data_IF_360306468093
#
_entry.id   IF_360306468093
#
_cell.length_a   1.000
_cell.length_b   1.000
_cell.length_c   1.000
_cell.angle_alpha   90.00
_cell.angle_beta   90.00
_cell.angle_gamma   90.00
#
_symmetry.space_group_name_H-M   'P 1'
#
loop_
_entity.id
_entity.type
_entity.pdbx_description
1 polymer ?
#
# COMPACT_ATOMS: atom_id res chain seq x y z
N UNK A 1 11.43 81.28 -21.43
CA UNK A 1 10.68 79.90 -22.24
C UNK A 1 11.06 78.41 -21.10
N UNK A 2 9.80 78.22 -20.77
CA UNK A 2 9.75 77.36 -19.22
C UNK A 2 9.54 76.09 -19.77
N UNK A 3 10.64 74.69 -20.17
CA UNK A 3 10.57 73.38 -20.04
C UNK A 3 9.90 72.69 -19.13
N UNK A 4 8.43 72.63 -19.55
CA UNK A 4 7.63 71.69 -18.50
C UNK A 4 8.12 70.05 -18.70
N UNK A 5 8.47 69.05 -17.86
CA UNK A 5 9.46 67.72 -17.62
C UNK A 5 7.99 67.19 -18.00
N UNK A 6 7.78 66.33 -18.96
CA UNK A 6 6.67 65.37 -18.57
C UNK A 6 6.92 64.02 -17.62
N UNK A 7 7.06 63.47 -16.89
CA UNK A 7 7.32 62.44 -16.21
C UNK A 7 6.13 61.70 -16.88
N UNK A 8 6.13 60.22 -17.57
CA UNK A 8 5.55 59.36 -17.50
C UNK A 8 5.75 57.95 -16.92
N UNK A 9 4.92 57.97 -15.89
CA UNK A 9 5.15 56.92 -14.71
C UNK A 9 4.31 55.78 -15.22
N UNK A 10 5.27 54.81 -16.00
CA UNK A 10 4.46 53.69 -16.41
C UNK A 10 4.29 52.63 -15.57
N UNK A 11 3.20 52.29 -15.29
CA UNK A 11 2.65 51.17 -14.15
C UNK A 11 2.64 50.05 -14.93
N UNK A 12 4.17 49.43 -14.51
CA UNK A 12 3.82 47.68 -14.90
C UNK A 12 3.02 47.00 -13.94
N UNK A 13 1.80 46.70 -14.78
CA UNK A 13 1.01 45.96 -13.45
C UNK A 13 1.49 44.28 -13.83
N UNK A 14 2.06 43.95 -12.82
CA UNK A 14 2.21 42.24 -12.37
C UNK A 14 1.47 41.76 -11.83
N UNK A 15 1.01 40.64 -13.05
CA UNK A 15 -0.33 39.56 -12.85
C UNK A 15 0.45 38.63 -12.74
N UNK A 16 0.64 38.34 -10.97
CA UNK A 16 0.53 37.26 -10.60
C UNK A 16 0.15 35.98 -10.88
N UNK A 17 0.44 34.76 -11.66
CA UNK A 17 -0.63 33.76 -12.27
C UNK A 17 0.08 33.20 -11.51
N UNK A 18 -0.97 32.58 -10.32
CA UNK A 18 -1.54 31.71 -9.31
C UNK A 18 -1.36 30.58 -9.91
N UNK A 19 -0.14 29.63 -10.04
CA UNK A 19 0.34 28.36 -10.30
C UNK A 19 -0.08 27.28 -9.64
N UNK A 20 -1.04 26.62 -9.85
CA UNK A 20 -1.39 25.13 -9.22
C UNK A 20 -0.86 24.16 -8.77
N UNK A 21 -0.98 24.38 -7.55
CA UNK A 21 -0.33 23.03 -7.10
C UNK A 21 0.66 21.69 -7.75
N UNK A 22 1.60 21.83 -8.23
CA UNK A 22 1.86 20.64 -9.15
C UNK A 22 2.06 19.55 -8.26
N UNK A 23 1.71 19.53 -6.82
CA UNK A 23 1.67 17.85 -5.86
C UNK A 23 0.49 17.54 -6.06
N UNK A 24 -0.61 17.01 -6.11
CA UNK A 24 -1.72 16.71 -5.54
C UNK A 24 -1.75 15.47 -4.84
N UNK A 25 -2.71 15.17 -4.04
CA UNK A 25 -3.32 14.20 -2.88
C UNK A 25 -4.33 13.50 -3.64
N UNK A 26 -4.65 12.22 -3.94
CA UNK A 26 -5.67 11.27 -4.11
C UNK A 26 -5.80 10.59 -3.51
N UNK A 27 -7.05 10.56 -3.20
CA UNK A 27 -7.86 9.48 -2.06
C UNK A 27 -8.28 8.25 -3.02
N UNK A 28 -7.45 7.34 -2.02
CA UNK A 28 -8.72 5.90 -2.06
C UNK A 28 -9.97 5.49 -2.18
N UNK A 29 -10.70 5.00 -3.19
CA UNK A 29 -11.77 4.68 -2.83
C UNK A 29 -11.74 2.67 -2.40
N UNK A 30 -12.29 3.31 -0.98
CA UNK A 30 -12.22 1.49 -0.20
C UNK A 30 -12.88 1.14 -0.40
N UNK A 31 -13.78 0.94 -1.21
CA UNK A 31 -14.86 0.14 -1.71
C UNK A 31 -14.60 -0.65 -2.29
N UNK A 32 -13.75 -0.49 -3.63
CA UNK A 32 -12.98 -0.82 -4.90
C UNK A 32 -11.61 -1.47 -4.83
N UNK A 33 -11.10 -0.62 -3.46
CA UNK A 33 -10.19 -1.28 -3.28
C UNK A 33 -9.34 -2.56 -2.41
N UNK A 34 -8.51 -3.60 -2.23
CA UNK A 34 -8.43 -4.62 -1.64
C UNK A 34 -7.14 -5.19 -1.78
N UNK A 35 -6.34 -5.51 -0.59
CA UNK A 35 -5.27 -6.34 -0.91
C UNK A 35 -6.04 -8.11 -0.97
N UNK A 36 -5.60 -8.39 -1.91
CA UNK A 36 -5.21 -10.12 -2.12
C UNK A 36 -4.09 -10.80 -1.38
N UNK A 37 -4.36 -11.87 -0.68
CA UNK A 37 -3.64 -12.44 -0.03
C UNK A 37 -3.39 -14.01 -0.20
N UNK A 38 -2.47 -14.49 -0.21
CA UNK A 38 -2.17 -16.16 -0.46
C UNK A 38 -1.17 -16.51 0.46
N UNK A 39 -1.12 -17.54 0.63
CA UNK A 39 -0.26 -18.25 1.62
C UNK A 39 -0.01 -20.17 1.64
N UNK A 40 0.83 -20.32 1.50
CA UNK A 40 1.39 -21.50 0.40
C UNK A 40 1.68 -22.37 1.56
N UNK A 41 1.24 -23.19 1.69
CA UNK A 41 1.74 -24.66 2.64
C UNK A 41 1.90 -25.93 2.23
N UNK A 42 2.13 -26.66 2.96
CA UNK A 42 2.54 -28.21 2.32
C UNK A 42 1.57 -28.97 1.80
N UNK A 43 0.97 -29.14 0.44
CA UNK A 43 -0.11 -30.26 0.09
C UNK A 43 -1.40 -28.91 -0.67
N UNK A 44 -1.15 -27.53 -0.67
CA UNK A 44 -1.72 -26.03 -1.24
C UNK A 44 -1.45 -24.42 -0.77
N UNK A 45 -2.39 -24.25 -0.52
CA UNK A 45 -2.51 -22.72 -0.22
C UNK A 45 -3.90 -22.66 0.44
N UNK A 46 -3.67 -21.20 0.54
CA UNK A 46 -4.75 -20.40 1.27
C UNK A 46 -5.33 -19.25 0.46
N UNK A 47 -6.25 -18.49 0.00
CA UNK A 47 -6.00 -17.26 -0.67
C UNK A 47 -7.17 -16.08 0.07
N UNK A 48 -7.51 -15.24 -0.15
CA UNK A 48 -8.51 -14.17 0.65
C UNK A 48 -8.03 -12.88 0.42
N UNK A 49 -9.05 -11.94 0.60
CA UNK A 49 -8.88 -10.47 0.51
C UNK A 49 -8.88 -9.65 1.91
N UNK A 50 -8.43 -8.70 2.23
CA UNK A 50 -8.60 -7.80 3.47
C UNK A 50 -9.03 -6.56 2.66
N UNK A 51 -9.68 -5.60 3.63
CA UNK A 51 -10.07 -4.30 3.12
C UNK A 51 -9.33 -3.23 2.99
N UNK A 52 -9.53 -2.53 2.40
CA UNK A 52 -8.33 -0.89 2.64
C UNK A 52 -9.45 -0.25 3.98
N UNK A 53 -8.78 0.08 5.06
CA UNK A 53 -9.75 1.37 5.94
C UNK A 53 -9.41 2.72 5.35
N UNK A 54 -8.44 3.09 4.53
CA UNK A 54 -7.96 4.45 3.84
C UNK A 54 -6.80 4.66 3.17
N UNK A 55 -6.56 4.98 2.19
CA UNK A 55 -5.63 5.59 1.50
C UNK A 55 -5.41 6.38 0.50
N UNK A 56 -4.18 6.77 0.37
CA UNK A 56 -4.14 8.15 -1.00
C UNK A 56 -2.38 7.77 -1.82
N UNK A 57 -2.68 8.45 -2.81
CA UNK A 57 -1.31 8.55 -3.29
C UNK A 57 -0.61 10.02 -3.44
N UNK A 58 0.42 10.04 -3.69
CA UNK A 58 1.18 11.84 -3.87
C UNK A 58 1.40 12.03 -5.27
N UNK A 59 1.49 12.70 -6.08
CA UNK A 59 1.58 13.10 -7.32
C UNK A 59 1.78 14.22 -7.58
N UNK A 60 3.15 14.22 -8.15
CA UNK A 60 3.44 15.67 -8.44
C UNK A 60 3.63 15.21 -9.80
N UNK A 61 3.55 16.32 -10.80
CA UNK A 61 3.33 16.88 -11.83
C UNK A 61 2.69 15.20 -13.00
N UNK A 62 1.70 14.49 -11.85
CA UNK A 62 1.18 13.67 -12.46
C UNK A 62 2.07 11.97 -12.50
N UNK A 63 3.23 12.43 -11.92
CA UNK A 63 3.90 10.96 -11.62
C UNK A 63 3.81 10.77 -9.99
N UNK A 64 3.92 9.26 -9.60
CA UNK A 64 4.20 9.18 -8.20
C UNK A 64 4.82 9.40 -7.67
N UNK A 65 4.69 9.88 -6.58
CA UNK A 65 6.24 10.39 -6.05
C UNK A 65 6.16 9.91 -4.00
N UNK A 66 4.72 9.56 -3.43
CA UNK A 66 4.26 8.98 -2.49
C UNK A 66 3.20 8.86 -2.21
N UNK A 67 2.67 7.87 -1.38
CA UNK A 67 1.21 7.72 -0.30
C UNK A 67 1.06 6.86 0.78
N UNK A 68 0.19 6.51 1.60
CA UNK A 68 -0.21 5.85 2.00
C UNK A 68 -1.43 5.10 2.54
N UNK A 69 -1.23 4.00 2.44
CA UNK A 69 -2.52 2.72 2.90
C UNK A 69 -2.47 2.37 4.26
N UNK A 70 -3.99 2.35 5.14
CA UNK A 70 -4.11 1.60 6.26
C UNK A 70 -5.15 0.48 5.56
N UNK A 71 -4.65 -0.52 5.89
CA UNK A 71 -5.43 -1.92 5.73
C UNK A 71 -6.50 -2.20 6.79
N UNK A 72 -7.34 -2.56 7.00
CA UNK A 72 -8.41 -2.80 7.86
C UNK A 72 -7.78 -4.71 8.30
N UNK A 73 -6.87 -4.83 9.04
CA UNK A 73 -6.90 -6.36 9.50
C UNK A 73 -8.46 -7.15 9.75
N UNK A 74 -8.91 -6.15 10.08
CA UNK A 74 -10.45 -7.04 11.15
C UNK A 74 -11.25 -7.46 9.99
N UNK A 75 -11.02 -7.65 8.66
CA UNK A 75 -11.75 -7.78 7.25
C UNK A 75 -10.98 -8.83 6.61
N UNK A 76 -9.99 -9.30 7.25
CA UNK A 76 -9.12 -10.78 6.46
C UNK A 76 -10.22 -11.75 6.61
N UNK A 77 -10.69 -12.29 4.70
CA UNK A 77 -11.59 -13.16 4.69
C UNK A 77 -10.88 -14.14 4.22
N UNK A 78 -11.31 -15.61 3.50
CA UNK A 78 -10.92 -16.70 2.55
C UNK A 78 -11.64 -16.73 1.87
N UNK A 79 -11.21 -16.88 0.59
CA UNK A 79 -11.77 -17.46 -0.35
C UNK A 79 -11.95 -18.77 -1.35
N UNK A 80 -10.78 -19.77 -1.05
CA UNK A 80 -10.61 -20.86 -1.77
C UNK A 80 -11.38 -21.93 -0.99
N UNK A 81 -11.68 -21.77 0.51
CA UNK A 81 -12.44 -23.10 1.08
C UNK A 81 -13.54 -23.04 1.12
N UNK A 82 -14.48 -24.10 0.31
CA UNK A 82 -15.86 -23.92 -0.07
C UNK A 82 -17.03 -23.83 1.70
N UNK A 83 -16.24 -24.55 2.73
CA UNK A 83 -17.35 -24.84 3.62
C UNK A 83 -16.88 -23.43 4.72
N UNK A 84 -17.99 -22.88 5.06
CA UNK A 84 -18.18 -21.93 5.78
C UNK A 84 -17.47 -22.18 7.44
N UNK A 85 -17.56 -23.24 7.92
CA UNK A 85 -17.28 -23.57 8.98
C UNK A 85 -15.51 -23.50 9.20
N UNK A 86 -14.73 -24.54 8.12
CA UNK A 86 -13.54 -24.37 7.73
C UNK A 86 -13.00 -23.04 7.59
N UNK A 87 -13.45 -22.15 6.70
CA UNK A 87 -12.82 -20.79 6.37
C UNK A 87 -12.98 -19.64 7.29
N UNK A 88 -14.51 -19.80 8.18
CA UNK A 88 -14.14 -19.41 9.62
C UNK A 88 -13.02 -19.46 10.55
N UNK A 89 -12.70 -20.92 10.46
CA UNK A 89 -11.76 -21.53 11.59
C UNK A 89 -10.22 -20.86 11.08
N UNK A 90 -10.26 -20.54 10.05
CA UNK A 90 -8.94 -20.77 8.84
C UNK A 90 -8.82 -18.78 9.60
N UNK A 91 -9.85 -18.15 9.25
CA UNK A 91 -9.91 -16.67 9.44
C UNK A 91 -9.82 -16.36 10.88
N UNK A 92 -10.25 -16.72 11.87
CA UNK A 92 -9.92 -16.58 13.43
C UNK A 92 -9.10 -17.23 13.66
N UNK A 93 -7.71 -18.14 12.83
CA UNK A 93 -6.49 -18.30 13.49
C UNK A 93 -5.51 -17.67 12.34
N UNK A 94 -5.81 -16.64 11.63
CA UNK A 94 -5.52 -15.70 10.99
C UNK A 94 -5.52 -14.69 11.71
N UNK A 95 -6.33 -14.26 12.22
CA UNK A 95 -6.28 -13.24 13.65
C UNK A 95 -6.21 -13.13 14.79
N UNK A 96 -5.79 -14.65 15.51
CA UNK A 96 -5.48 -15.16 16.90
C UNK A 96 -3.93 -14.78 17.16
N UNK A 97 -2.71 -14.30 18.26
CA UNK A 97 -2.16 -13.96 18.24
C UNK A 97 -0.55 -14.97 17.73
N UNK A 98 -1.24 -16.03 17.23
CA UNK A 98 -0.25 -16.82 16.77
C UNK A 98 0.17 -16.51 15.28
N UNK A 99 -0.78 -15.66 14.88
CA UNK A 99 -0.81 -14.94 13.25
C UNK A 99 -0.30 -13.21 13.68
N UNK A 100 -1.64 -12.64 13.25
CA UNK A 100 -1.39 -11.04 12.60
C UNK A 100 -1.85 -10.23 14.29
N UNK A 101 -2.37 -11.47 15.16
CA UNK A 101 -2.72 -11.06 16.47
C UNK A 101 -3.87 -9.38 16.26
N UNK A 102 -4.84 -10.06 15.91
CA UNK A 102 -5.33 -8.43 14.90
C UNK A 102 -6.28 -7.42 16.52
N UNK A 103 -6.18 -8.06 17.38
CA UNK A 103 -7.01 -7.29 18.59
C UNK A 103 -5.99 -6.27 19.15
N UNK A 104 -4.71 -6.76 18.95
CA UNK A 104 -3.97 -6.31 19.33
C UNK A 104 -3.20 -4.71 18.86
N UNK A 105 -3.40 -4.95 16.77
CA UNK A 105 -2.64 -4.68 16.10
C UNK A 105 -3.91 -4.96 14.99
N UNK A 106 -5.18 -4.07 14.88
CA UNK A 106 -6.23 -3.86 14.06
C UNK A 106 -5.71 -3.72 12.51
N UNK A 107 -4.51 -2.99 12.46
CA UNK A 107 -4.48 -1.95 11.07
C UNK A 107 -3.09 -2.57 11.08
N UNK A 108 -2.47 -3.01 9.13
CA UNK A 108 -1.26 -2.66 8.74
C UNK A 108 -1.09 -1.23 7.84
N UNK A 109 0.14 -0.95 7.33
CA UNK A 109 0.17 0.29 7.24
C UNK A 109 1.04 0.21 6.00
N UNK A 110 1.12 0.86 4.75
CA UNK A 110 2.22 0.81 3.56
C UNK A 110 2.31 1.98 3.49
N UNK A 111 3.85 2.91 3.92
CA UNK A 111 3.72 4.05 3.51
C UNK A 111 4.58 4.09 1.97
N UNK A 112 4.51 4.62 1.07
CA UNK A 112 5.74 4.56 -0.04
C UNK A 112 6.46 6.30 0.10
N UNK A 113 7.67 5.45 0.29
CA UNK A 113 9.03 6.42 0.80
C UNK A 113 9.56 7.17 -0.76
N UNK A 114 9.44 6.28 -1.73
CA UNK A 114 9.84 6.74 -3.09
C UNK A 114 9.26 5.78 -4.05
N UNK A 115 9.04 6.55 -5.37
CA UNK A 115 8.34 5.63 -6.50
C UNK A 115 9.27 6.13 -7.63
N UNK A 116 9.90 5.55 -7.92
CA UNK A 116 10.80 5.29 -9.55
C UNK A 116 10.30 5.13 -10.81
N UNK A 117 9.94 5.82 -11.76
CA UNK A 117 9.05 5.25 -12.77
C UNK A 117 10.17 4.73 -13.89
N UNK A 118 9.82 3.68 -14.43
CA UNK A 118 10.72 2.71 -15.01
C UNK A 118 10.41 2.56 -16.39
N UNK A 119 8.82 2.42 -16.96
CA UNK A 119 8.29 2.63 -17.87
C UNK A 119 7.11 3.53 -17.66
N UNK A 120 6.25 3.36 -19.02
CA UNK A 120 5.12 4.26 -19.09
C UNK A 120 4.10 4.31 -17.93
N UNK A 121 3.82 3.06 -17.22
CA UNK A 121 3.19 2.59 -15.97
C UNK A 121 3.90 2.46 -14.89
N UNK A 122 4.71 2.07 -15.03
CA UNK A 122 5.26 1.02 -14.49
C UNK A 122 6.47 1.88 -13.05
N UNK A 123 6.13 1.23 -11.88
CA UNK A 123 7.27 2.65 -10.86
C UNK A 123 7.66 1.21 -10.10
N UNK A 124 8.73 1.09 -9.67
CA UNK A 124 10.18 0.64 -9.02
C UNK A 124 9.65 1.34 -7.42
N UNK A 125 8.64 1.04 -6.58
CA UNK A 125 8.31 1.63 -5.26
C UNK A 125 9.31 0.74 -4.28
N UNK A 126 9.81 1.80 -3.55
CA UNK A 126 10.15 1.54 -1.89
C UNK A 126 9.06 2.08 -1.00
N UNK A 127 8.59 0.91 0.10
CA UNK A 127 8.38 1.77 1.20
C UNK A 127 8.60 0.90 2.46
N UNK A 128 7.76 1.50 3.15
CA UNK A 128 7.82 1.18 4.83
C UNK A 128 6.94 0.11 4.83
N UNK A 129 6.43 -0.89 5.36
CA UNK A 129 5.36 -2.29 5.82
C UNK A 129 5.41 -2.13 6.98
N UNK A 130 4.31 -1.74 7.40
CA UNK A 130 4.08 -2.21 9.10
C UNK A 130 2.91 -3.59 9.45
N UNK A 131 3.51 -4.53 9.99
CA UNK A 131 2.75 -5.74 10.28
C UNK A 131 2.69 -5.66 11.88
N UNK A 132 2.10 -6.50 12.67
CA UNK A 132 1.66 -6.37 14.15
C UNK A 132 2.77 -5.41 14.78
N UNK A 133 2.84 -4.16 14.11
CA UNK A 133 3.99 -3.21 15.03
C UNK A 133 4.98 -3.51 14.89
N UNK A 134 5.38 -4.25 13.58
CA UNK A 134 7.00 -4.36 13.42
C UNK A 134 6.62 -3.39 11.93
N UNK A 135 8.02 -2.74 11.25
CA UNK A 135 7.74 -1.84 10.76
C UNK A 135 9.60 -2.27 9.69
N UNK A 136 9.25 -2.64 8.15
CA UNK A 136 10.48 -2.99 7.71
C UNK A 136 10.30 -2.47 6.16
N UNK A 137 11.42 -2.00 5.60
CA UNK A 137 11.04 -1.36 4.51
C UNK A 137 11.21 -2.52 3.21
N UNK A 138 10.68 -2.37 2.26
CA UNK A 138 10.17 -3.75 1.32
C UNK A 138 10.04 -2.34 -0.56
N UNK A 139 10.39 -3.18 -1.25
CA UNK A 139 10.61 -3.21 -2.42
C UNK A 139 10.09 -4.06 -3.73
N UNK A 140 9.23 -3.30 -4.80
CA UNK A 140 8.21 -4.13 -5.16
C UNK A 140 8.14 -2.66 -6.78
N UNK A 141 7.01 -3.70 -7.51
CA UNK A 141 7.05 -3.08 -8.99
C UNK A 141 5.52 -3.13 -8.67
N UNK A 142 4.97 -1.39 -9.39
CA UNK A 142 3.63 -0.89 -9.13
C UNK A 142 3.26 -0.74 -10.47
N UNK A 143 2.03 -1.21 -11.39
CA UNK A 143 1.52 -0.50 -12.50
C UNK A 143 0.81 0.63 -12.12
N UNK A 144 1.20 1.98 -11.86
CA UNK A 144 0.31 3.16 -11.50
C UNK A 144 -0.50 3.58 -12.96
N UNK A 145 -1.57 4.26 -12.91
CA UNK A 145 -2.20 5.45 -14.31
C UNK A 145 -2.84 6.13 -13.09
N UNK A 146 -2.20 7.63 -13.73
CA UNK A 146 -3.31 8.80 -13.12
C UNK A 146 -3.70 9.40 -13.95
N UNK A 147 -5.05 9.77 -13.82
CA UNK A 147 -5.36 10.45 -14.66
C UNK A 147 -6.26 11.65 -13.81
N UNK A 148 -5.94 13.37 -13.78
CA UNK A 148 -6.30 14.11 -12.88
C UNK A 148 -6.53 13.41 -11.44
N UNK A 149 -7.50 13.31 -11.02
CA UNK A 149 -7.79 13.33 -9.65
C UNK A 149 -8.21 11.92 -9.14
N UNK A 150 -8.34 10.90 -10.34
CA UNK A 150 -8.22 9.39 -9.85
C UNK A 150 -6.92 8.62 -10.50
N UNK A 151 -6.38 7.46 -9.97
CA UNK A 151 -5.27 6.63 -9.69
C UNK A 151 -6.39 5.36 -10.18
N UNK A 152 -5.36 4.44 -10.71
CA UNK A 152 -5.17 2.92 -10.38
C UNK A 152 -4.11 2.39 -10.41
N UNK A 153 -3.90 1.86 -9.53
CA UNK A 153 -2.85 1.07 -9.01
C UNK A 153 -2.47 -0.64 -8.68
N UNK A 154 -1.77 -1.14 -9.18
CA UNK A 154 -1.81 -2.92 -8.74
C UNK A 154 -0.14 -3.25 -8.56
N UNK A 155 0.02 -3.94 -8.27
CA UNK A 155 1.37 -4.26 -7.35
C UNK A 155 1.61 -5.21 -6.95
N UNK A 156 2.25 -6.56 -7.15
CA UNK A 156 2.70 -7.59 -6.71
C UNK A 156 4.03 -7.37 -5.43
N UNK A 157 3.11 -7.95 -4.22
CA UNK A 157 4.40 -8.06 -3.24
C UNK A 157 4.70 -9.57 -2.58
N UNK A 158 6.02 -9.82 -2.55
CA UNK A 158 6.39 -10.79 -1.84
C UNK A 158 7.04 -10.54 -0.50
N UNK A 159 6.20 -11.14 0.63
CA UNK A 159 7.20 -10.79 2.04
C UNK A 159 7.66 -12.07 2.97
N UNK A 160 8.92 -12.03 3.07
CA UNK A 160 9.15 -13.49 4.49
C UNK A 160 8.70 -12.47 5.81
N UNK A 161 7.43 -13.07 6.17
CA UNK A 161 6.38 -13.02 6.82
C UNK A 161 7.24 -13.10 8.35
N UNK A 162 8.27 -14.12 8.71
CA UNK A 162 8.91 -13.82 10.09
C UNK A 162 10.03 -12.82 10.54
N UNK A 163 9.79 -11.58 9.49
CA UNK A 163 10.22 -10.70 9.46
C UNK A 163 9.50 -9.18 10.48
N UNK A 164 8.04 -10.02 10.13
CA UNK A 164 6.90 -9.53 10.89
C UNK A 164 6.93 -10.07 12.29
N UNK A 165 7.12 -11.46 12.83
CA UNK A 165 7.41 -12.33 13.85
C UNK A 165 5.71 -13.01 13.48
N UNK A 166 5.75 -13.10 12.15
CA UNK A 166 4.42 -14.30 12.13
C UNK A 166 5.58 -15.36 12.04
N UNK A 167 5.19 -16.34 12.73
CA UNK A 167 6.18 -17.42 12.94
C UNK A 167 5.89 -18.94 13.29
N UNK A 168 4.18 -19.14 12.91
CA UNK A 168 3.71 -19.93 13.03
C UNK A 168 3.63 -21.27 12.11
N UNK A 169 4.42 -22.10 12.49
CA UNK A 169 4.54 -23.46 11.52
C UNK A 169 5.87 -23.00 10.52
N UNK A 170 6.27 -22.12 10.62
CA UNK A 170 7.89 -21.54 9.95
C UNK A 170 8.86 -22.97 9.96
N UNK A 171 9.82 -22.60 9.56
CA UNK A 171 11.01 -23.52 9.12
C UNK A 171 11.73 -22.96 10.27
N UNK A 172 12.06 -21.72 10.38
CA UNK A 172 13.02 -21.44 11.47
C UNK A 172 12.53 -21.55 13.08
N UNK A 173 11.29 -21.99 13.39
CA UNK A 173 11.03 -22.92 14.52
C UNK A 173 11.40 -24.39 14.80
N UNK A 174 11.79 -24.83 13.88
CA UNK A 174 11.98 -26.49 13.86
C UNK A 174 10.58 -26.81 13.72
N UNK A 175 9.77 -26.72 12.87
CA UNK A 175 8.83 -26.87 12.37
C UNK A 175 8.80 -27.68 11.65
N UNK A 176 8.12 -29.61 12.04
CA UNK A 176 8.34 -30.83 11.24
C UNK A 176 7.78 -30.37 9.80
N UNK A 177 8.48 -30.82 8.69
CA UNK A 177 8.40 -30.56 7.11
C UNK A 177 6.82 -30.63 6.82
N UNK A 178 5.85 -31.71 7.14
CA UNK A 178 4.46 -32.18 6.98
C UNK A 178 3.69 -30.89 7.24
N UNK A 179 3.98 -29.96 8.38
CA UNK A 179 3.23 -29.25 9.23
C UNK A 179 3.45 -27.57 8.63
N UNK A 180 4.48 -27.67 7.73
CA UNK A 180 5.05 -26.30 7.37
C UNK A 180 4.16 -25.55 6.06
N UNK A 181 4.00 -23.89 6.96
CA UNK A 181 3.33 -22.69 6.27
C UNK A 181 4.83 -22.21 5.22
N UNK A 182 5.01 -21.65 4.58
CA UNK A 182 5.98 -21.05 3.24
C UNK A 182 5.87 -20.13 4.37
N UNK A 183 7.03 -19.25 4.71
CA UNK A 183 7.65 -17.77 5.04
C UNK A 183 7.38 -16.97 4.06
N UNK A 184 7.37 -17.16 2.95
CA UNK A 184 6.77 -16.47 1.74
C UNK A 184 5.10 -16.13 1.82
N UNK A 185 4.30 -14.66 2.00
CA UNK A 185 3.24 -14.29 1.57
C UNK A 185 3.23 -13.36 0.57
N UNK A 186 2.08 -13.91 0.02
CA UNK A 186 2.19 -12.99 -1.70
C UNK A 186 0.86 -11.82 -1.31
N UNK A 187 1.23 -10.90 -1.81
CA UNK A 187 0.12 -9.57 -1.89
C UNK A 187 0.11 -8.92 -3.34
#
# INVERSE_FOLDING_TARGET
MSKKLFFVLLIVSITSYATKPHVTSVKADTEKSYVYWRGNEVGGFHDGNIKLKSGYIISDHGKLVGGKFIIDMNTITNLDIKSEKYSQKLVNHLKDDHFFDVDKFPTSMLIIKNAKKISDQNYNITADLTVRGITNEINFISNVRIRGNQFQAEGDIVIDRTKWDVKYRSSIIGTVADKLIEDNIEF
#
